data_IF_587643741948
#
_entry.id   IF_587643741948
#
_cell.length_a   1.000
_cell.length_b   1.000
_cell.length_c   1.000
_cell.angle_alpha   90.00
_cell.angle_beta   90.00
_cell.angle_gamma   90.00
#
_symmetry.space_group_name_H-M   'P 1'
#
loop_
_entity.id
_entity.type
_entity.pdbx_description
1 polymer ?
#
# COMPACT_ATOMS: atom_id res chain seq x y z
N UNK A 1 48.31 -35.75 4.87
CA UNK A 1 47.26 -35.97 3.82
C UNK A 1 46.38 -34.54 3.87
N UNK A 2 46.37 -33.29 2.84
CA UNK A 2 45.57 -32.37 2.74
C UNK A 2 44.17 -32.91 2.41
N UNK A 3 43.44 -32.21 3.12
CA UNK A 3 41.82 -31.70 2.67
C UNK A 3 41.59 -31.96 1.61
N UNK A 4 41.04 -32.53 0.60
CA UNK A 4 40.74 -32.42 -0.60
C UNK A 4 38.95 -31.66 -0.45
N UNK A 5 38.88 -30.75 -0.28
CA UNK A 5 37.64 -29.61 -0.05
C UNK A 5 36.98 -29.62 -1.23
N UNK A 6 35.92 -30.47 -1.51
CA UNK A 6 35.17 -31.10 -3.37
C UNK A 6 34.78 -29.42 -3.71
N UNK A 7 35.21 -28.82 -4.85
CA UNK A 7 34.56 -27.60 -5.32
C UNK A 7 33.18 -27.21 -5.34
N UNK A 8 32.41 -28.41 -5.24
CA UNK A 8 30.95 -28.48 -5.32
C UNK A 8 30.18 -27.95 -3.73
N UNK A 9 30.75 -28.15 -2.60
CA UNK A 9 30.41 -27.89 -1.30
C UNK A 9 30.71 -26.45 -1.10
N UNK A 10 31.53 -25.52 -1.46
CA UNK A 10 32.40 -24.10 -1.84
C UNK A 10 31.53 -23.44 -2.22
N UNK A 11 30.54 -23.81 -3.69
CA UNK A 11 29.87 -23.65 -4.41
C UNK A 11 28.43 -23.31 -4.04
N UNK A 12 28.18 -24.58 -2.89
CA UNK A 12 26.51 -24.91 -2.84
C UNK A 12 26.57 -23.79 -1.66
N UNK A 13 27.31 -23.52 -0.87
CA UNK A 13 27.96 -22.74 0.49
C UNK A 13 27.36 -20.90 0.22
N UNK A 14 27.88 -20.90 -0.85
CA UNK A 14 28.05 -19.49 -1.58
C UNK A 14 27.16 -19.12 -1.94
N UNK A 15 26.09 -19.92 -2.95
CA UNK A 15 25.06 -19.81 -3.55
C UNK A 15 24.11 -19.90 -2.63
N UNK A 16 24.05 -20.20 -1.43
CA UNK A 16 23.10 -20.64 -0.28
C UNK A 16 23.14 -18.93 0.42
N UNK A 17 24.17 -18.93 0.71
CA UNK A 17 24.80 -17.52 1.18
C UNK A 17 24.01 -15.91 -0.09
N UNK A 18 24.04 -16.14 -1.10
CA UNK A 18 23.43 -15.33 -1.53
C UNK A 18 22.14 -15.01 -1.82
N UNK A 19 21.57 -16.37 -1.78
CA UNK A 19 20.29 -16.34 -1.92
C UNK A 19 19.57 -16.16 -0.12
N UNK A 20 20.05 -16.13 0.52
CA UNK A 20 19.55 -15.45 1.72
C UNK A 20 19.39 -13.92 2.45
N UNK A 21 20.95 -13.63 1.69
CA UNK A 21 21.34 -12.04 1.55
C UNK A 21 20.04 -11.53 0.78
N UNK A 22 19.91 -12.09 -0.37
CA UNK A 22 19.02 -11.38 -1.43
C UNK A 22 17.43 -11.25 -0.84
N UNK A 23 17.14 -12.64 -0.10
CA UNK A 23 16.01 -12.60 0.64
C UNK A 23 15.51 -11.57 2.08
N UNK A 24 16.35 -11.03 2.26
CA UNK A 24 17.31 -9.92 3.18
C UNK A 24 16.53 -8.77 2.79
N UNK A 25 17.03 -8.26 1.85
CA UNK A 25 16.83 -7.22 1.28
C UNK A 25 15.77 -7.20 0.76
N UNK A 26 14.86 -8.15 0.13
CA UNK A 26 13.60 -8.13 -0.33
C UNK A 26 12.58 -7.46 0.84
N UNK A 27 12.79 -8.49 2.25
CA UNK A 27 12.09 -8.13 3.11
C UNK A 27 12.11 -6.66 3.19
N UNK A 28 13.35 -6.00 3.58
CA UNK A 28 13.55 -5.04 3.77
C UNK A 28 13.09 -4.09 2.84
N UNK A 29 13.37 -3.97 1.59
CA UNK A 29 12.85 -3.23 0.69
C UNK A 29 10.37 -3.52 0.81
N UNK A 30 10.13 -4.55 0.67
CA UNK A 30 8.73 -4.76 0.94
C UNK A 30 8.37 -3.47 2.26
N UNK A 31 8.85 -3.98 3.21
CA UNK A 31 8.87 -2.79 4.79
C UNK A 31 9.07 -1.49 4.68
N UNK A 32 10.11 -1.09 3.96
CA UNK A 32 10.17 0.22 3.31
C UNK A 32 9.09 0.81 2.68
N UNK A 33 8.47 -0.28 1.66
CA UNK A 33 7.43 0.26 0.32
C UNK A 33 6.57 0.48 1.35
N UNK A 34 6.20 -0.36 2.39
CA UNK A 34 4.93 -0.30 3.35
C UNK A 34 5.11 0.82 4.16
N UNK A 35 5.86 1.29 5.04
CA UNK A 35 5.82 2.26 5.82
C UNK A 35 5.92 3.95 4.77
N UNK A 36 6.69 4.02 3.80
CA UNK A 36 6.31 5.09 2.86
C UNK A 36 4.42 4.50 2.32
N UNK A 37 3.46 3.83 2.06
CA UNK A 37 2.33 3.61 2.07
C UNK A 37 1.66 4.50 3.25
N UNK A 38 2.08 3.80 4.16
CA UNK A 38 1.32 4.24 5.77
C UNK A 38 1.29 5.91 5.92
N UNK A 39 2.64 5.99 5.41
CA UNK A 39 2.71 7.01 5.75
C UNK A 39 1.76 8.47 4.45
N UNK A 40 1.81 8.11 3.57
CA UNK A 40 1.06 8.73 2.39
C UNK A 40 -0.60 8.52 3.06
N UNK A 41 -0.94 7.12 3.08
CA UNK A 41 -2.33 7.60 3.65
C UNK A 41 -3.08 8.37 5.17
N UNK A 42 -1.53 8.06 5.96
CA UNK A 42 -1.91 9.21 6.94
C UNK A 42 -1.01 10.70 7.00
N UNK A 43 -1.06 11.01 5.62
CA UNK A 43 -0.91 12.18 5.46
C UNK A 43 -2.15 13.07 4.98
N UNK A 44 -3.11 11.80 3.74
CA UNK A 44 -3.71 12.45 3.18
C UNK A 44 -5.70 12.23 3.98
N UNK A 45 -4.91 11.41 5.37
CA UNK A 45 -5.92 11.57 6.51
C UNK A 45 -6.09 12.77 7.05
N UNK A 46 -4.71 12.87 7.43
CA UNK A 46 -4.60 14.27 8.56
C UNK A 46 -4.85 15.73 7.01
N UNK A 47 -4.93 15.52 6.11
CA UNK A 47 -5.68 16.89 5.59
C UNK A 47 -7.17 16.63 5.05
N UNK A 48 -7.25 15.54 4.88
CA UNK A 48 -8.83 15.55 4.73
C UNK A 48 -9.70 15.90 6.03
N UNK A 49 -9.31 15.17 7.50
CA UNK A 49 -9.79 15.83 8.37
C UNK A 49 -9.88 17.18 9.05
N UNK A 50 -8.20 17.53 8.69
CA UNK A 50 -8.09 19.46 8.96
C UNK A 50 -9.13 20.20 8.58
N UNK A 51 -9.20 20.25 7.28
CA UNK A 51 -9.94 20.92 6.08
C UNK A 51 -11.43 20.95 6.51
N UNK A 52 -11.69 22.11 7.38
CA UNK A 52 -13.25 22.20 7.42
C UNK A 52 -13.58 22.58 6.45
N UNK A 53 -13.30 23.50 4.86
CA UNK A 53 -13.72 23.10 3.73
C UNK A 53 -14.42 21.92 2.76
N UNK A 54 -13.14 21.15 2.87
CA UNK A 54 -13.20 19.84 2.27
C UNK A 54 -14.48 19.05 3.15
N UNK A 55 -15.40 19.77 3.68
CA UNK A 55 -16.95 18.75 4.42
C UNK A 55 -18.07 19.02 3.45
N UNK A 56 -17.35 18.71 2.39
CA UNK A 56 -18.20 18.93 0.83
C UNK A 56 -18.91 17.62 0.81
N UNK A 57 -20.26 18.27 1.01
CA UNK A 57 -21.75 17.30 0.89
C UNK A 57 -21.67 16.03 0.00
N UNK A 58 -20.80 16.49 -1.00
CA UNK A 58 -20.23 15.20 -2.06
C UNK A 58 -19.10 14.30 -1.90
N UNK A 59 -18.32 14.53 -1.15
CA UNK A 59 -17.21 13.47 -0.22
C UNK A 59 -18.31 12.67 0.69
N UNK A 60 -19.11 13.37 1.43
CA UNK A 60 -20.24 12.13 2.02
C UNK A 60 -20.59 11.20 1.23
N UNK A 61 -21.35 11.48 -0.12
CA UNK A 61 -22.03 10.74 -0.88
C UNK A 61 -20.74 10.05 -1.61
N UNK A 62 -20.10 10.23 -1.99
CA UNK A 62 -19.09 8.96 -2.47
C UNK A 62 -18.87 7.78 -1.62
N UNK A 63 -18.96 6.90 -2.24
CA UNK A 63 -19.09 5.36 -1.49
C UNK A 63 -17.80 4.88 -2.20
N UNK A 64 -16.82 4.28 -1.24
CA UNK A 64 -15.85 3.37 -1.55
C UNK A 64 -16.35 2.03 -1.01
N UNK A 65 -15.63 1.10 -1.93
CA UNK A 65 -15.78 -0.26 -1.39
C UNK A 65 -14.76 -1.03 -0.83
N UNK A 66 -15.03 -1.69 0.37
CA UNK A 66 -13.79 -1.77 0.80
C UNK A 66 -14.01 -3.45 1.06
N UNK A 67 -12.34 -4.16 0.76
CA UNK A 67 -12.57 -5.49 0.54
C UNK A 67 -13.31 -5.94 1.94
N UNK A 68 -13.57 -7.29 1.80
CA UNK A 68 -14.53 -8.31 2.78
C UNK A 68 -13.61 -8.63 3.84
N UNK A 69 -12.18 -9.22 4.03
CA UNK A 69 -11.04 -9.31 4.26
C UNK A 69 -9.79 -8.64 3.57
N UNK A 70 -8.80 -7.69 4.01
CA UNK A 70 -7.77 -7.41 3.77
C UNK A 70 -6.40 -7.84 4.46
N UNK A 71 -5.68 -8.84 4.75
CA UNK A 71 -4.83 -9.58 5.34
C UNK A 71 -3.29 -9.96 4.92
N UNK A 72 -3.41 -9.98 3.13
CA UNK A 72 -2.05 -9.94 2.37
C UNK A 72 -2.07 -8.82 1.63
N UNK A 73 -0.68 -8.63 1.13
CA UNK A 73 -0.35 -7.40 0.21
C UNK A 73 -0.86 -7.94 -1.05
N UNK A 74 -1.24 -9.11 -1.39
CA UNK A 74 -2.18 -8.99 -2.95
C UNK A 74 -3.73 -8.07 -2.65
N UNK A 75 -4.06 -8.01 -1.20
CA UNK A 75 -5.28 -7.72 -1.33
C UNK A 75 -5.27 -5.86 -1.12
N UNK A 76 -3.72 -5.32 -1.43
CA UNK A 76 -3.64 -4.60 -2.03
C UNK A 76 -4.27 -3.60 -3.35
N UNK A 77 -4.78 -4.80 -3.88
CA UNK A 77 -5.78 -4.60 -5.84
C UNK A 77 -6.58 -4.18 -5.26
N UNK A 78 -7.71 -4.04 -4.12
CA UNK A 78 -9.00 -3.23 -3.57
C UNK A 78 -8.66 -2.13 -3.44
N UNK A 79 -7.12 -1.89 -3.07
CA UNK A 79 -7.23 -0.18 -2.60
C UNK A 79 -6.72 0.52 -4.49
N UNK A 80 -5.47 -0.56 -5.18
CA UNK A 80 -5.55 -0.12 -6.21
C UNK A 80 -6.61 0.64 -6.79
N UNK A 81 -7.51 -0.22 -6.96
CA UNK A 81 -9.12 -0.13 -7.20
C UNK A 81 -9.62 0.84 -7.29
N UNK A 82 -9.94 1.40 -6.38
CA UNK A 82 -10.43 2.27 -5.74
C UNK A 82 -9.67 3.47 -5.74
N UNK A 83 -8.47 4.13 -6.27
CA UNK A 83 -7.38 5.23 -6.13
C UNK A 83 -7.86 5.71 -7.58
N UNK A 84 -9.04 5.30 -8.41
CA UNK A 84 -9.14 6.29 -9.65
C UNK A 84 -10.49 6.93 -8.96
N UNK A 85 -11.56 6.40 -8.16
CA UNK A 85 -12.56 7.13 -7.69
C UNK A 85 -11.75 8.20 -6.17
N UNK A 86 -10.83 7.93 -5.74
CA UNK A 86 -10.37 8.49 -4.72
C UNK A 86 -9.35 9.60 -5.37
N UNK A 87 -8.92 9.50 -6.24
CA UNK A 87 -8.30 10.92 -7.34
C UNK A 87 -9.88 11.70 -7.69
N UNK A 88 -10.38 11.10 -8.15
CA UNK A 88 -11.94 12.12 -8.52
C UNK A 88 -12.02 12.96 -7.60
N UNK A 89 -12.55 12.24 -6.09
CA UNK A 89 -13.02 12.99 -5.03
C UNK A 89 -11.90 14.21 -4.48
N UNK A 90 -10.68 13.81 -4.98
CA UNK A 90 -9.50 14.52 -4.45
C UNK A 90 -9.32 16.02 -5.73
N UNK A 91 -9.69 15.16 -6.95
CA UNK A 91 -9.70 16.49 -7.76
C UNK A 91 -11.21 17.58 -7.40
N UNK A 92 -12.13 17.20 -7.36
CA UNK A 92 -13.39 17.69 -6.87
C UNK A 92 -13.08 19.11 -5.85
N UNK A 93 -12.41 18.16 -4.91
CA UNK A 93 -12.01 18.65 -3.29
C UNK A 93 -11.08 19.79 -3.59
N UNK A 94 -9.56 19.76 -4.78
CA UNK A 94 -9.00 20.75 -5.11
C UNK A 94 -9.65 22.03 -5.66
N UNK A 95 -10.62 21.36 -6.69
CA UNK A 95 -11.65 22.67 -7.45
C UNK A 95 -12.06 23.92 -6.40
N UNK A 96 -12.34 23.23 -5.38
CA UNK A 96 -13.22 23.72 -4.43
C UNK A 96 -11.71 24.64 -2.94
N UNK A 97 -10.71 24.30 -2.93
CA UNK A 97 -9.85 24.66 -2.35
C UNK A 97 -8.28 24.65 -2.74
N UNK A 98 -7.55 25.74 -2.79
CA UNK A 98 -6.09 25.55 -3.31
C UNK A 98 -5.51 24.82 -1.87
N UNK A 99 -5.74 24.01 -1.16
CA UNK A 99 -5.10 23.66 -0.13
C UNK A 99 -4.28 22.22 -0.54
N UNK A 100 -5.26 21.64 -1.13
CA UNK A 100 -4.79 20.20 -1.88
C UNK A 100 -4.02 19.95 -2.83
N UNK A 101 -3.06 20.93 -2.89
CA UNK A 101 -2.41 20.89 -4.34
C UNK A 101 -1.52 19.65 -4.68
N UNK A 102 -1.67 19.39 -6.07
CA UNK A 102 -1.06 17.69 -6.35
C UNK A 102 -1.96 16.82 -5.59
N UNK A 103 -3.45 16.87 -6.02
CA UNK A 103 -3.92 15.71 -5.68
C UNK A 103 -3.30 14.57 -6.83
N UNK A 104 -2.87 14.56 -8.14
CA UNK A 104 -2.87 13.88 -8.96
C UNK A 104 -1.02 12.84 -8.44
N UNK A 105 -0.48 13.89 -7.91
CA UNK A 105 1.37 13.48 -7.64
C UNK A 105 1.39 12.31 -6.44
N UNK A 106 0.02 12.68 -5.24
CA UNK A 106 -0.20 11.77 -4.36
C UNK A 106 -0.93 10.14 -4.60
N UNK A 107 -1.81 10.54 -5.80
CA UNK A 107 -2.35 8.96 -5.82
C UNK A 107 -1.28 8.05 -7.04
N UNK A 108 -0.56 9.16 -7.83
CA UNK A 108 0.24 8.90 -8.58
C UNK A 108 1.43 8.16 -7.58
N UNK A 109 2.10 8.59 -6.56
CA UNK A 109 2.80 8.19 -5.61
C UNK A 109 1.79 6.42 -4.48
N UNK A 110 0.50 6.50 -4.49
CA UNK A 110 0.47 5.78 -3.52
C UNK A 110 0.52 4.65 -4.68
N UNK A 111 -0.12 4.56 -6.33
CA UNK A 111 -0.24 3.78 -6.84
C UNK A 111 0.94 2.70 -7.00
N UNK A 112 1.96 3.58 -7.06
CA UNK A 112 3.29 3.13 -7.75
C UNK A 112 3.95 2.36 -6.29
N UNK A 113 3.44 2.96 -5.35
CA UNK A 113 3.79 1.57 -4.22
C UNK A 113 2.91 0.50 -4.11
N UNK A 114 1.92 0.63 -3.97
CA UNK A 114 0.80 -0.55 -4.13
C UNK A 114 1.21 -1.64 -4.86
N UNK A 115 1.59 -0.75 -6.42
CA UNK A 115 1.42 -2.12 -7.44
C UNK A 115 2.98 -2.76 -7.25
N UNK A 116 4.14 -2.06 -6.32
CA UNK A 116 5.24 -3.06 -5.95
C UNK A 116 5.66 -3.58 -4.51
N UNK A 117 4.15 -3.24 -3.68
CA UNK A 117 3.53 -4.11 -2.80
C UNK A 117 2.70 -5.75 -3.54
N UNK A 118 2.09 -5.47 -4.47
CA UNK A 118 1.22 -6.55 -4.73
C UNK A 118 1.66 -7.15 -5.19
N UNK A 119 2.51 -7.45 -5.72
CA UNK A 119 3.73 -8.00 -6.84
C UNK A 119 3.15 -8.08 -8.33
N UNK A 120 3.44 -9.24 -9.11
CA UNK A 120 3.23 -9.35 -10.72
C UNK A 120 1.82 -10.27 -10.68
N UNK A 121 1.39 -10.52 -9.63
CA UNK A 121 0.07 -11.64 -10.05
C UNK A 121 -1.07 -10.46 -10.01
N UNK A 122 -1.62 -10.59 -11.74
CA UNK A 122 -2.21 -10.12 -11.93
C UNK A 122 -4.13 -10.44 -12.05
N UNK A 123 -4.10 -11.54 -11.57
CA UNK A 123 -5.25 -12.27 -11.38
C UNK A 123 -6.32 -12.22 -10.09
N UNK A 124 -5.62 -11.13 -8.94
CA UNK A 124 -5.80 -11.35 -8.27
C UNK A 124 -7.67 -10.11 -8.43
N UNK A 125 -9.20 -10.88 -8.63
CA UNK A 125 -9.96 -9.87 -8.42
C UNK A 125 -10.55 -9.86 -7.16
N UNK A 126 -10.63 -8.22 -6.99
CA UNK A 126 -10.93 -7.77 -5.49
C UNK A 126 -11.98 -8.44 -4.85
N UNK A 127 -12.32 -8.72 -3.65
CA UNK A 127 -13.67 -9.17 -2.93
C UNK A 127 -14.18 -8.20 -2.26
N UNK A 128 -15.13 -7.46 -2.80
CA UNK A 128 -15.50 -5.97 -1.75
C UNK A 128 -16.60 -6.92 -1.06
N UNK A 129 -16.84 -5.57 -0.26
CA UNK A 129 -18.17 -6.01 1.00
C UNK A 129 -19.13 -5.25 0.18
N UNK A 130 -20.56 -5.60 0.48
CA UNK A 130 -21.61 -4.90 0.33
C UNK A 130 -21.64 -3.76 0.61
N UNK A 131 -21.04 -3.33 2.16
CA UNK A 131 -21.28 -1.99 2.41
C UNK A 131 -20.14 -1.07 2.04
N UNK A 132 -20.63 0.21 1.71
CA UNK A 132 -19.84 1.03 0.89
C UNK A 132 -19.09 1.78 2.35
N UNK A 133 -18.04 2.63 2.33
CA UNK A 133 -18.00 3.30 3.74
C UNK A 133 -17.23 4.97 2.84
N UNK A 134 -17.26 5.83 3.82
CA UNK A 134 -16.75 7.19 3.47
C UNK A 134 -15.30 7.08 3.57
N UNK A 135 -14.55 8.21 2.53
CA UNK A 135 -13.10 8.38 2.55
C UNK A 135 -12.80 8.19 3.74
N UNK A 136 -13.40 9.04 4.84
CA UNK A 136 -12.47 8.45 5.93
C UNK A 136 -11.80 7.26 6.64
N UNK A 137 -13.11 6.75 6.30
CA UNK A 137 -13.44 5.48 6.96
C UNK A 137 -12.38 4.34 6.25
N UNK A 138 -12.42 4.41 4.64
CA UNK A 138 -11.43 3.84 3.40
C UNK A 138 -9.91 3.99 4.37
N UNK A 139 -9.66 5.16 4.63
CA UNK A 139 -8.26 5.27 4.68
C UNK A 139 -8.15 5.00 5.78
N UNK A 140 -8.54 5.36 6.71
CA UNK A 140 -8.64 4.25 8.39
C UNK A 140 -8.47 2.78 8.18
N UNK A 141 -9.22 2.03 7.52
CA UNK A 141 -8.73 0.61 7.30
C UNK A 141 -7.85 0.44 6.93
N UNK A 142 -7.50 1.12 5.80
CA UNK A 142 -6.40 1.08 4.37
C UNK A 142 -4.71 1.38 5.66
N UNK A 143 -4.61 2.33 6.46
CA UNK A 143 -3.96 2.44 7.64
C UNK A 143 -3.93 1.53 8.38
N UNK A 144 -5.43 1.05 8.89
CA UNK A 144 -5.02 -0.57 9.71
C UNK A 144 -4.45 -1.28 9.42
N UNK A 145 -4.77 -1.40 7.90
CA UNK A 145 -3.97 -2.84 7.31
C UNK A 145 -2.64 -2.53 7.25
N UNK A 146 -2.12 -1.92 7.01
CA UNK A 146 -0.40 -1.54 6.83
C UNK A 146 0.08 -1.68 7.91
N UNK A 147 -0.49 -1.37 9.15
CA UNK A 147 -0.01 -1.11 10.55
C UNK A 147 -0.15 -2.75 10.93
N UNK A 148 -0.93 -3.51 10.73
CA UNK A 148 -1.46 -4.72 10.75
C UNK A 148 -0.01 -5.75 10.12
N UNK A 149 -0.22 -5.63 9.01
CA UNK A 149 1.27 -5.87 7.82
C UNK A 149 2.17 -5.91 8.76
N UNK A 150 2.88 -4.90 9.02
CA UNK A 150 4.15 -4.01 9.68
C UNK A 150 4.11 -5.01 11.31
N UNK A 151 2.88 -4.84 11.80
CA UNK A 151 3.22 -5.59 12.77
C UNK A 151 3.64 -7.04 12.92
N UNK A 152 3.34 -7.69 12.02
CA UNK A 152 3.23 -9.12 11.96
C UNK A 152 4.56 -9.73 11.43
N UNK A 153 5.12 -8.56 10.54
CA UNK A 153 6.56 -8.70 9.53
C UNK A 153 7.63 -9.04 10.65
N UNK A 154 8.28 -10.54 10.69
CA UNK A 154 9.33 -11.12 11.60
C UNK A 154 10.42 -9.40 11.18
N UNK A 155 10.78 -8.84 12.29
CA UNK A 155 12.45 -7.78 12.25
C UNK A 155 13.75 -8.78 11.79
#
# INVERSE_FOLDING_TARGET
MAPTSSPTAEAQQQQQQQQQQQQQQQQQQQQQHLEQLLMDLQELLSRMENYRNLKLPRMLTFKFYLPKQATELKDLQCLEDELGPLRHVLDLTQSKSSQLEDAENFISNIRVTVVRLKGSDNTFECQFDDESATVVDFLRRWIAFCQSIISTSPQ
#
